data_IF_997537442054
#
_entry.id   IF_997537442054
#
_cell.length_a   1.000
_cell.length_b   1.000
_cell.length_c   1.000
_cell.angle_alpha   90.00
_cell.angle_beta   90.00
_cell.angle_gamma   90.00
#
_symmetry.space_group_name_H-M   'P 1'
#
loop_
_entity.id
_entity.type
_entity.pdbx_description
1 polymer ?
#
# COMPACT_ATOMS: atom_id res chain seq x y z
N UNK A 1 17.85 -1.34 7.87
CA UNK A 1 17.87 -1.23 6.35
C UNK A 1 17.00 -1.01 5.60
N UNK A 2 17.20 -0.34 4.24
CA UNK A 2 16.37 0.33 3.73
C UNK A 2 15.44 -0.71 2.37
N UNK A 3 13.91 -1.10 2.21
CA UNK A 3 13.73 -2.00 2.15
C UNK A 3 12.44 -1.54 0.51
N UNK A 4 11.83 -0.65 1.11
CA UNK A 4 10.87 0.15 0.28
C UNK A 4 11.53 1.53 -0.41
N UNK A 5 11.41 2.14 -1.37
CA UNK A 5 11.48 3.32 -1.75
C UNK A 5 9.99 3.55 -3.20
N UNK A 6 9.44 4.64 -3.08
CA UNK A 6 8.31 4.91 -3.87
C UNK A 6 8.92 6.76 -4.29
N UNK A 7 9.24 6.56 -5.76
CA UNK A 7 8.62 8.46 -6.04
C UNK A 7 7.32 8.40 -6.11
N UNK A 8 6.44 9.86 -6.51
CA UNK A 8 5.38 10.40 -6.16
C UNK A 8 5.74 10.26 -7.90
N UNK A 9 4.36 10.05 -8.23
CA UNK A 9 3.50 10.33 -9.89
C UNK A 9 3.50 11.43 -10.03
N UNK A 10 2.87 12.51 -9.08
CA UNK A 10 2.73 14.02 -9.39
C UNK A 10 3.25 15.22 -8.72
N UNK A 11 4.67 14.18 -8.12
CA UNK A 11 5.64 15.52 -7.27
C UNK A 11 7.04 14.96 -7.73
N UNK A 12 7.99 15.52 -8.41
CA UNK A 12 9.62 14.65 -9.21
C UNK A 12 10.48 14.80 -8.03
N UNK A 13 9.77 15.83 -7.09
CA UNK A 13 10.70 15.99 -5.96
C UNK A 13 9.71 14.65 -4.58
N UNK A 14 9.38 14.33 -4.67
CA UNK A 14 8.84 13.64 -3.13
C UNK A 14 8.96 12.01 -3.63
N UNK A 15 9.72 11.88 -2.24
CA UNK A 15 10.45 10.39 -2.73
C UNK A 15 10.14 9.65 -1.19
N UNK A 16 9.44 8.63 -1.04
CA UNK A 16 9.08 7.90 -0.13
C UNK A 16 10.15 6.62 0.45
N UNK A 17 10.57 6.34 1.84
CA UNK A 17 11.21 5.45 1.94
C UNK A 17 10.89 5.11 3.08
N UNK A 18 11.13 3.02 2.84
CA UNK A 18 10.39 2.18 4.34
C UNK A 18 11.88 1.63 4.33
N UNK A 19 12.02 1.19 5.78
CA UNK A 19 13.04 0.37 6.51
C UNK A 19 12.58 -1.23 7.21
N UNK A 20 13.22 -2.26 7.52
CA UNK A 20 13.41 -3.17 8.01
C UNK A 20 12.93 -3.30 9.53
N UNK A 21 13.00 -1.65 10.26
CA UNK A 21 12.69 -1.44 11.50
C UNK A 21 11.26 -0.93 11.73
N UNK A 22 10.93 -0.67 10.23
CA UNK A 22 9.15 -0.11 10.66
C UNK A 22 9.30 1.45 10.58
N UNK A 23 10.29 1.91 10.03
CA UNK A 23 10.30 3.42 9.97
C UNK A 23 9.79 3.76 8.90
N UNK A 24 9.16 4.80 8.32
CA UNK A 24 8.90 5.57 6.87
C UNK A 24 9.42 6.92 6.76
N UNK A 25 9.90 7.33 5.89
CA UNK A 25 10.85 8.64 5.53
C UNK A 25 10.03 9.18 4.41
N UNK A 26 9.87 10.38 4.16
CA UNK A 26 9.67 11.41 3.05
C UNK A 26 10.84 12.62 2.83
N UNK A 27 11.21 12.60 1.75
CA UNK A 27 11.48 13.78 1.33
C UNK A 27 10.88 14.29 0.36
N UNK A 28 10.84 15.73 0.11
CA UNK A 28 10.32 16.64 -0.85
C UNK A 28 11.11 17.88 -1.70
N UNK A 29 12.46 17.53 -1.57
CA UNK A 29 13.47 18.29 -2.01
C UNK A 29 14.58 17.38 -2.78
N UNK A 30 14.03 16.53 -3.14
CA UNK A 30 14.63 15.54 -4.50
C UNK A 30 16.18 14.31 -3.01
N UNK A 31 15.91 14.85 -2.00
CA UNK A 31 16.60 13.27 -1.15
C UNK A 31 17.82 14.60 -0.35
N UNK A 32 17.46 15.73 -0.56
CA UNK A 32 18.49 16.64 0.22
C UNK A 32 18.24 17.04 1.65
N UNK A 33 16.78 16.67 2.34
CA UNK A 33 16.41 16.30 3.70
C UNK A 33 15.27 15.31 3.45
N UNK A 34 15.04 14.65 5.12
CA UNK A 34 14.00 13.31 4.69
C UNK A 34 13.52 13.56 6.04
N UNK A 35 12.56 13.64 6.08
CA UNK A 35 11.66 13.60 7.51
C UNK A 35 10.50 11.95 7.72
N UNK A 36 11.50 11.64 9.38
CA UNK A 36 10.43 10.65 9.58
C UNK A 36 8.97 10.91 9.82
N UNK A 37 8.09 10.17 9.08
CA UNK A 37 6.38 10.07 9.49
C UNK A 37 5.92 9.00 9.59
N UNK A 38 6.69 7.96 10.52
CA UNK A 38 6.40 6.70 11.40
C UNK A 38 4.93 6.79 11.25
N UNK A 39 3.91 6.07 11.36
CA UNK A 39 2.88 6.17 12.36
C UNK A 39 3.02 5.53 13.51
N UNK A 40 2.64 6.44 14.55
CA UNK A 40 2.63 6.26 16.01
C UNK A 40 2.14 4.50 16.26
N UNK A 41 1.80 4.16 15.46
CA UNK A 41 0.98 2.42 15.82
C UNK A 41 2.15 1.55 15.67
N UNK A 42 2.80 1.50 14.24
CA UNK A 42 4.24 0.86 14.15
C UNK A 42 5.38 0.59 15.31
N UNK A 43 4.88 -0.98 15.43
CA UNK A 43 5.77 -1.17 16.52
C UNK A 43 7.30 -1.06 15.87
N UNK A 44 8.40 -1.86 16.60
CA UNK A 44 9.66 -1.78 16.02
C UNK A 44 9.85 -3.58 15.55
N UNK A 45 10.31 -3.53 14.34
CA UNK A 45 10.46 -4.51 13.76
C UNK A 45 8.86 -4.51 12.98
N UNK A 46 8.09 -3.99 12.83
CA UNK A 46 6.77 -3.78 11.89
C UNK A 46 7.69 -3.73 10.12
N UNK A 47 8.17 -4.73 9.60
CA UNK A 47 8.79 -4.17 8.11
C UNK A 47 7.76 -3.07 7.27
N UNK A 48 8.14 -2.23 6.55
CA UNK A 48 7.66 -1.51 5.87
C UNK A 48 8.00 -2.97 4.24
N UNK A 49 6.96 -3.34 3.87
CA UNK A 49 7.31 -4.28 3.01
C UNK A 49 7.03 -3.60 1.37
N UNK A 50 6.18 -2.45 1.73
CA UNK A 50 6.29 -1.64 0.44
C UNK A 50 5.42 -0.48 0.62
N UNK A 51 5.82 0.52 -0.39
CA UNK A 51 5.10 1.99 -0.29
C UNK A 51 4.64 2.11 -1.66
N UNK A 52 3.36 2.66 -1.82
CA UNK A 52 2.84 3.42 -3.01
C UNK A 52 2.27 4.67 -3.20
N UNK A 53 3.33 5.56 -3.68
CA UNK A 53 2.74 6.91 -3.75
C UNK A 53 1.37 6.76 -4.83
N UNK A 54 0.72 7.48 -4.69
CA UNK A 54 -0.96 7.80 -5.09
C UNK A 54 -0.98 8.60 -6.85
N UNK A 55 -1.37 7.32 -7.73
CA UNK A 55 -1.42 7.81 -9.12
C UNK A 55 -2.09 9.36 -9.27
N UNK A 56 -2.53 9.52 -8.09
CA UNK A 56 -4.42 10.63 -8.93
C UNK A 56 -3.47 11.70 -7.70
N UNK A 57 -3.24 11.84 -6.72
CA UNK A 57 -3.38 12.76 -5.61
C UNK A 57 -1.61 12.92 -4.40
N UNK A 58 -0.52 13.97 -4.89
CA UNK A 58 0.51 13.77 -4.47
C UNK A 58 0.60 13.61 -2.79
N UNK A 59 0.03 14.09 -2.33
CA UNK A 59 0.23 13.75 -0.56
C UNK A 59 -0.65 12.66 -0.38
N UNK A 60 -1.08 11.52 -0.90
CA UNK A 60 -0.95 10.31 -0.52
C UNK A 60 -0.48 9.45 -1.28
N UNK A 61 -0.29 8.62 0.17
CA UNK A 61 0.67 7.15 0.03
C UNK A 61 0.02 6.21 0.81
N UNK A 62 0.28 4.42 0.31
CA UNK A 62 0.21 3.53 1.06
C UNK A 62 0.79 3.18 1.47
N UNK A 63 1.16 2.52 2.53
CA UNK A 63 2.03 1.46 3.12
C UNK A 63 1.91 0.08 3.54
N UNK A 64 2.02 -0.91 3.13
CA UNK A 64 1.69 -2.25 3.72
C UNK A 64 2.87 -3.14 4.80
N UNK A 65 2.54 -3.30 5.44
CA UNK A 65 3.46 -3.72 6.64
C UNK A 65 3.37 -4.82 7.13
N UNK A 66 4.62 -6.05 7.03
CA UNK A 66 4.94 -7.17 7.69
C UNK A 66 5.12 -7.16 8.73
N UNK A 67 4.37 -7.73 9.62
CA UNK A 67 4.66 -7.83 11.14
C UNK A 67 4.45 -9.57 11.97
N UNK A 68 5.11 -10.12 10.49
CA UNK A 68 5.05 -11.46 10.64
C UNK A 68 6.23 -11.63 12.00
N UNK A 69 7.59 -11.25 12.09
CA UNK A 69 8.51 -11.30 12.86
C UNK A 69 8.14 -10.52 14.39
N UNK A 70 6.77 -10.23 14.43
CA UNK A 70 6.28 -9.68 15.96
C UNK A 70 4.60 -10.90 16.47
N UNK A 71 4.94 -11.97 15.48
CA UNK A 71 3.56 -13.17 15.52
C UNK A 71 2.38 -12.19 15.23
N UNK A 72 2.62 -11.40 14.53
CA UNK A 72 1.03 -10.64 13.99
C UNK A 72 1.16 -11.21 13.02
N UNK A 73 -0.36 -12.04 12.04
CA UNK A 73 -0.57 -12.23 10.96
C UNK A 73 -1.38 -11.71 10.32
N UNK A 74 -2.01 -10.49 11.18
CA UNK A 74 -2.89 -9.65 10.74
C UNK A 74 -2.32 -8.87 9.39
N UNK A 75 -3.57 -8.55 8.14
CA UNK A 75 -3.53 -7.37 7.17
C UNK A 75 -3.02 -6.35 7.92
N UNK A 76 -1.67 -5.13 7.72
CA UNK A 76 -1.69 -4.18 8.13
C UNK A 76 -1.57 -3.16 6.80
N UNK A 77 -2.17 -2.29 6.38
CA UNK A 77 -2.12 -1.55 5.28
C UNK A 77 -2.47 -0.05 5.89
N UNK A 78 -1.55 1.08 5.61
CA UNK A 78 -1.68 2.68 6.29
C UNK A 78 -1.87 2.72 5.10
N UNK A 79 -2.80 3.88 5.05
CA UNK A 79 -2.62 5.50 3.68
C UNK A 79 -3.01 6.23 4.26
N UNK A 80 -1.85 7.57 4.01
CA UNK A 80 -1.97 8.69 4.15
C UNK A 80 -2.78 9.80 3.22
N UNK A 81 -2.92 11.11 3.65
CA UNK A 81 -3.53 11.80 2.24
C UNK A 81 -3.00 13.49 2.79
N UNK A 82 -1.37 13.46 3.49
CA UNK A 82 -1.43 14.39 4.18
C UNK A 82 0.13 14.90 4.15
N UNK A 83 0.50 13.58 3.58
CA UNK A 83 2.39 13.34 3.34
C UNK A 83 2.77 12.63 4.47
N UNK A 84 2.05 11.92 5.27
CA UNK A 84 2.50 11.21 6.23
C UNK A 84 2.32 12.05 7.74
N UNK A 85 1.68 13.08 7.52
CA UNK A 85 1.17 13.77 9.01
C UNK A 85 0.82 12.83 9.83
N UNK A 86 -0.42 12.14 8.78
CA UNK A 86 -1.99 11.63 9.35
C UNK A 86 -1.76 9.72 8.96
N UNK A 87 -1.86 8.85 9.54
CA UNK A 87 -2.28 7.46 8.61
C UNK A 87 -3.30 7.01 9.29
N UNK A 88 -4.26 6.32 8.22
CA UNK A 88 -5.33 5.81 8.72
C UNK A 88 -5.54 4.04 8.33
N UNK A 89 -5.39 3.20 8.73
CA UNK A 89 -5.55 2.08 8.35
C UNK A 89 -6.51 1.34 7.67
N UNK A 90 -6.67 0.88 6.76
CA UNK A 90 -7.32 0.37 5.85
C UNK A 90 -7.65 -1.08 5.40
N UNK A 91 -7.71 -1.96 6.15
CA UNK A 91 -7.33 -3.04 6.60
C UNK A 91 -8.98 -3.77 6.34
N UNK A 92 -10.41 -3.38 6.92
CA UNK A 92 -11.50 -3.40 6.67
C UNK A 92 -11.92 -4.55 4.85
N UNK A 93 -12.38 -5.45 5.68
CA UNK A 93 -12.67 -6.64 4.66
C UNK A 93 -11.80 -7.46 4.18
N UNK A 94 -10.92 -7.28 4.55
CA UNK A 94 -9.39 -8.23 4.61
C UNK A 94 -9.38 -9.59 5.27
N UNK A 95 -9.26 -10.89 4.79
CA UNK A 95 -9.27 -11.74 5.62
C UNK A 95 -7.98 -12.02 6.51
N UNK A 96 -7.71 -12.13 7.95
CA UNK A 96 -6.26 -12.45 8.42
C UNK A 96 -6.00 -13.66 8.00
N UNK A 97 -4.78 -14.24 8.77
CA UNK A 97 -4.37 -15.36 8.45
C UNK A 97 -2.74 -15.05 7.28
N UNK A 98 -2.16 -14.10 6.57
CA UNK A 98 -1.62 -13.90 5.86
C UNK A 98 -1.49 -12.38 5.82
N UNK A 99 0.21 -12.22 6.29
CA UNK A 99 0.97 -10.67 6.78
C UNK A 99 0.90 -10.34 5.23
N UNK A 100 0.18 -8.72 5.77
CA UNK A 100 0.28 -7.81 4.16
C UNK A 100 1.38 -7.49 3.25
N UNK A 101 1.94 -8.25 2.74
CA UNK A 101 3.03 -8.07 1.96
C UNK A 101 3.09 -6.60 0.45
N UNK A 102 1.72 -7.08 -0.19
CA UNK A 102 2.13 -5.57 -1.64
C UNK A 102 0.70 -5.43 -1.38
N UNK A 103 0.61 -3.75 -1.58
CA UNK A 103 -0.44 -2.47 -2.32
C UNK A 103 0.09 -1.69 -3.05
N UNK A 104 -1.08 -1.97 -4.08
CA UNK A 104 -0.99 -1.11 -5.06
C UNK A 104 -1.83 -0.23 -5.46
N UNK A 105 -1.73 1.09 -6.02
CA UNK A 105 -3.15 1.27 -6.78
C UNK A 105 -3.16 0.96 -7.87
N UNK A 106 -4.67 1.53 -8.57
CA UNK A 106 -4.79 1.55 -10.19
C UNK A 106 -4.63 2.51 -10.69
N UNK A 107 -3.30 2.75 -11.47
CA UNK A 107 -3.41 4.09 -12.15
C UNK A 107 -4.10 4.36 -12.82
N UNK A 108 -5.85 4.04 -13.51
CA UNK A 108 -6.51 4.44 -14.18
C UNK A 108 -7.96 4.52 -13.56
N UNK A 109 -8.14 3.90 -12.34
CA UNK A 109 -9.60 4.04 -12.26
C UNK A 109 -9.14 4.63 -10.01
N UNK A 110 -9.56 5.97 -9.99
CA UNK A 110 -9.01 5.96 -8.74
C UNK A 110 -10.31 5.26 -7.41
N UNK A 111 -9.26 5.14 -6.29
CA UNK A 111 -10.13 4.25 -5.24
C UNK A 111 -10.07 2.59 -5.64
N UNK A 112 -9.69 1.97 -6.48
CA UNK A 112 -9.21 0.88 -6.43
C UNK A 112 -7.70 0.44 -6.36
N UNK A 113 -7.51 -0.41 -5.60
CA UNK A 113 -6.67 -0.99 -4.97
C UNK A 113 -6.57 -2.34 -4.73
N UNK A 114 -5.16 -2.68 -4.78
CA UNK A 114 -4.88 -4.72 -4.93
C UNK A 114 -3.93 -4.86 -3.53
N UNK A 115 -4.13 -5.80 -2.94
CA UNK A 115 -3.50 -6.21 -1.64
C UNK A 115 -3.39 -7.89 -1.76
N UNK A 116 -2.08 -7.80 -1.62
CA UNK A 116 -1.43 -9.09 -1.56
C UNK A 116 -0.75 -9.47 -0.16
N UNK A 117 -1.01 -10.56 0.23
CA UNK A 117 -0.79 -11.32 1.31
C UNK A 117 0.28 -12.35 1.14
N UNK A 118 0.98 -13.03 2.15
CA UNK A 118 1.64 -14.11 1.30
C UNK A 118 1.26 -15.15 1.03
N UNK A 119 0.36 -15.32 1.66
CA UNK A 119 -0.12 -17.20 1.36
C UNK A 119 -1.72 -16.94 0.48
N UNK A 120 -1.98 -15.70 0.17
CA UNK A 120 -3.53 -15.43 -0.46
C UNK A 120 -3.22 -13.81 -1.25
N UNK A 121 -3.66 -14.10 -2.50
CA UNK A 121 -3.61 -12.56 -2.66
C UNK A 121 -5.14 -12.09 -3.25
N UNK A 122 -5.77 -11.08 -2.54
CA UNK A 122 -6.75 -10.67 -2.17
C UNK A 122 -6.92 -9.21 -2.92
N UNK A 123 -8.20 -8.82 -3.38
CA UNK A 123 -8.80 -7.56 -4.14
C UNK A 123 -8.88 -6.49 -3.29
N UNK A 124 -8.44 -5.46 -3.45
CA UNK A 124 -9.57 -4.87 -2.40
C UNK A 124 -10.17 -2.74 -3.22
N UNK A 125 -11.10 -3.04 -3.85
CA UNK A 125 -11.71 -1.91 -3.99
C UNK A 125 -12.21 -0.92 -2.86
N UNK A 126 -11.33 0.29 -2.57
CA UNK A 126 -11.96 1.08 -1.58
C UNK A 126 -13.25 1.52 -2.52
N UNK A 127 -13.44 2.09 -3.54
CA UNK A 127 -14.85 1.88 -4.02
C UNK A 127 -16.25 1.72 -3.20
N UNK A 128 -15.96 0.28 -2.49
CA UNK A 128 -16.81 -0.30 -2.27
C UNK A 128 -16.71 -0.44 -0.36
N UNK A 129 -16.10 0.45 0.32
CA UNK A 129 -16.29 0.47 1.59
C UNK A 129 -17.60 1.25 2.30
N UNK A 130 -18.92 1.35 1.37
CA UNK A 130 -20.30 1.19 1.80
C UNK A 130 -21.09 -0.18 1.82
N UNK A 131 -20.63 -1.55 1.48
CA UNK A 131 -21.44 -2.38 1.39
C UNK A 131 -20.49 -3.57 1.08
N UNK A 132 -20.31 -4.55 2.07
CA UNK A 132 -20.45 -6.27 2.33
C UNK A 132 -19.76 -6.78 1.47
N UNK A 133 -18.69 -7.62 1.75
CA UNK A 133 -17.74 -8.42 1.03
C UNK A 133 -17.12 -8.71 -0.05
N UNK A 134 -15.45 -8.47 -0.18
CA UNK A 134 -15.23 -8.72 -1.29
C UNK A 134 -15.27 -10.20 -1.13
N UNK A 135 -15.73 -10.85 -2.06
CA UNK A 135 -16.21 -12.15 -2.66
C UNK A 135 -14.99 -12.98 -3.37
N UNK A 136 -14.13 -13.93 -2.70
CA UNK A 136 -12.60 -14.53 -3.17
C UNK A 136 -13.22 -15.34 -4.45
N UNK A 137 -13.45 -14.71 -5.71
CA UNK A 137 -14.14 -15.56 -6.28
C UNK A 137 -13.58 -14.53 -7.97
N UNK A 138 -12.00 -14.62 -8.03
CA UNK A 138 -12.08 -14.83 -9.63
C UNK A 138 -11.10 -16.31 -9.79
N UNK A 139 -11.89 -17.46 -10.04
CA UNK A 139 -11.77 -18.59 -10.20
C UNK A 139 -10.55 -18.76 -11.29
N UNK A 140 -9.34 -19.02 -11.34
CA UNK A 140 -7.95 -19.25 -12.01
C UNK A 140 -8.69 -19.16 -13.72
N UNK A 141 -8.51 -18.04 -14.45
CA UNK A 141 -7.92 -18.07 -15.76
C UNK A 141 -6.30 -18.19 -16.00
N UNK A 142 -5.67 -18.92 -16.66
CA UNK A 142 -4.62 -19.31 -16.89
C UNK A 142 -3.81 -18.09 -17.76
N UNK A 143 -2.80 -17.97 -17.34
CA UNK A 143 -1.89 -16.74 -18.57
C UNK A 143 -2.75 -16.35 -19.82
N UNK A 144 -3.47 -15.07 -19.79
CA UNK A 144 -3.09 -14.86 -21.24
C UNK A 144 -3.05 -13.26 -20.78
N UNK A 145 -1.99 -12.72 -21.29
CA UNK A 145 -1.27 -11.32 -22.07
C UNK A 145 -2.03 -10.66 -22.95
N UNK A 146 -2.76 -9.85 -22.91
CA UNK A 146 -2.92 -8.53 -24.20
C UNK A 146 -4.29 -8.10 -24.27
N UNK A 147 -4.55 -7.46 -24.39
CA UNK A 147 -5.50 -6.45 -24.96
C UNK A 147 -7.10 -6.70 -25.33
N UNK A 148 -7.65 -5.42 -25.65
CA UNK A 148 -8.92 -4.73 -26.05
C UNK A 148 -10.11 -4.84 -24.72
N UNK A 149 -10.95 -3.63 -25.23
CA UNK A 149 -10.83 -2.72 -26.68
C UNK A 149 -10.94 -1.15 -25.82
N UNK A 150 -10.41 -0.04 -26.77
CA UNK A 150 -10.72 1.48 -26.32
C UNK A 150 -12.06 1.66 -26.92
N UNK A 151 -12.90 2.58 -26.62
CA UNK A 151 -13.49 3.20 -26.98
C UNK A 151 -15.47 2.90 -28.35
N UNK A 152 -16.25 2.87 -27.77
CA UNK A 152 -17.26 3.59 -28.42
C UNK A 152 -18.41 3.26 -28.05
#
# INVERSE_FOLDING_TARGET
MIYAVAPSFKEVNTIWAGTDDGLIHITQDGGKSWQNVTPAQLKPWSRVSIIEASHFDAGTAYAAINSFRLDDLRAHIYRTRDFGKTWTEITKGIADGGAGNVVREDPLRKGLLFAGQRARFTFLSMTAMTGNRCSSTFRTRPCAIWQFMVTT
#
